data_IF_036093957868
#
_entry.id   IF_036093957868
#
_cell.length_a   1.000
_cell.length_b   1.000
_cell.length_c   1.000
_cell.angle_alpha   90.00
_cell.angle_beta   90.00
_cell.angle_gamma   90.00
#
_symmetry.space_group_name_H-M   'P 1'
#
loop_
_entity.id
_entity.type
_entity.pdbx_description
1 polymer ?
#
# COMPACT_ATOMS: atom_id res chain seq x y z
N UNK A 1 -6.62 -1.77 -15.90
CA UNK A 1 -7.57 -1.28 -14.82
C UNK A 1 -7.89 0.25 -14.64
N UNK A 2 -7.03 1.19 -15.24
CA UNK A 2 -7.40 2.10 -15.69
C UNK A 2 -8.81 2.83 -16.29
N UNK A 3 -9.47 3.55 -15.01
CA UNK A 3 -10.97 4.20 -15.55
C UNK A 3 -10.56 4.91 -16.71
N UNK A 4 -11.12 5.17 -17.96
CA UNK A 4 -11.35 5.94 -18.89
C UNK A 4 -13.16 6.63 -19.14
N UNK A 5 -12.83 7.70 -19.14
CA UNK A 5 -14.28 8.33 -19.22
C UNK A 5 -13.94 9.34 -20.50
N UNK A 6 -15.07 9.12 -21.17
CA UNK A 6 -15.09 10.38 -22.13
C UNK A 6 -16.20 10.61 -22.93
N UNK A 7 -16.56 11.84 -23.59
CA UNK A 7 -17.53 12.22 -24.35
C UNK A 7 -17.07 13.06 -25.69
N UNK A 8 -18.54 13.07 -26.61
CA UNK A 8 -18.02 13.98 -27.70
C UNK A 8 -18.64 14.84 -27.96
N UNK A 9 -17.62 16.19 -28.37
CA UNK A 9 -18.10 17.19 -28.52
C UNK A 9 -18.05 17.31 -30.03
N UNK A 10 -19.38 17.71 -30.43
CA UNK A 10 -19.47 17.97 -32.27
C UNK A 10 -20.14 19.77 -32.29
N UNK A 11 -19.37 20.47 -33.11
CA UNK A 11 -19.44 22.02 -33.15
C UNK A 11 -20.23 21.69 -34.58
N UNK A 12 -21.88 22.43 -35.14
CA UNK A 12 -22.12 22.48 -36.71
C UNK A 12 -21.39 23.91 -36.91
N UNK A 13 -21.98 24.13 -38.40
CA UNK A 13 -21.41 25.17 -39.00
C UNK A 13 -21.99 26.50 -38.37
N UNK A 14 -22.99 26.68 -37.65
CA UNK A 14 -23.43 27.61 -37.32
C UNK A 14 -22.69 28.35 -35.72
N UNK A 15 -21.95 27.37 -35.45
CA UNK A 15 -21.43 27.44 -33.96
C UNK A 15 -21.96 26.60 -32.79
N UNK A 16 -22.94 26.36 -32.86
CA UNK A 16 -23.63 25.41 -31.68
C UNK A 16 -22.86 24.23 -31.43
N UNK A 17 -23.02 23.66 -30.02
CA UNK A 17 -22.13 22.85 -29.32
C UNK A 17 -23.29 22.25 -29.27
N UNK A 18 -22.71 20.95 -29.73
CA UNK A 18 -23.65 19.55 -28.61
C UNK A 18 -22.69 18.59 -28.06
N UNK A 19 -22.94 17.94 -26.51
CA UNK A 19 -22.23 17.55 -26.35
C UNK A 19 -22.83 15.63 -25.62
N UNK A 20 -22.17 14.87 -25.79
CA UNK A 20 -22.76 13.46 -25.55
C UNK A 20 -23.05 13.50 -24.15
N UNK A 21 -23.12 12.37 -23.64
CA UNK A 21 -23.37 11.95 -22.80
C UNK A 21 -22.07 11.03 -22.41
N UNK A 22 -21.43 11.40 -21.34
CA UNK A 22 -20.11 10.68 -21.03
C UNK A 22 -20.48 9.15 -20.85
N UNK A 23 -18.78 8.41 -21.68
CA UNK A 23 -19.31 6.87 -21.18
C UNK A 23 -18.11 6.92 -20.56
N UNK A 24 -17.95 5.78 -19.87
CA UNK A 24 -16.67 4.92 -19.17
C UNK A 24 -16.65 3.56 -19.42
N UNK A 25 -15.32 3.32 -19.69
CA UNK A 25 -14.76 1.69 -19.20
C UNK A 25 -13.52 1.88 -18.69
N UNK A 26 -13.33 0.50 -18.33
CA UNK A 26 -11.98 -0.04 -17.45
C UNK A 26 -10.91 -0.44 -18.17
N UNK A 27 -9.73 0.36 -18.74
CA UNK A 27 -8.94 -0.08 -20.11
C UNK A 27 -8.37 -1.17 -19.36
N UNK A 28 -8.38 -2.39 -20.37
CA UNK A 28 -7.74 -3.69 -19.79
C UNK A 28 -7.39 -4.02 -21.10
N UNK A 29 -6.02 -4.71 -21.18
CA UNK A 29 -5.29 -5.34 -22.52
C UNK A 29 -6.34 -6.04 -23.12
N UNK A 30 -6.73 -6.11 -23.95
CA UNK A 30 -7.91 -7.41 -24.60
C UNK A 30 -7.44 -7.95 -25.23
N UNK A 31 -6.56 -8.65 -24.97
CA UNK A 31 -5.63 -9.99 -25.43
C UNK A 31 -6.11 -11.58 -24.51
N UNK A 32 -6.41 -10.76 -23.41
CA UNK A 32 -7.19 -11.34 -22.53
C UNK A 32 -8.42 -11.87 -22.25
N UNK A 33 -8.80 -13.14 -21.77
CA UNK A 33 -10.23 -12.98 -21.35
C UNK A 33 -10.49 -12.74 -20.29
N UNK A 34 -10.80 -11.64 -19.51
CA UNK A 34 -10.59 -10.73 -18.55
C UNK A 34 -12.52 -11.16 -17.97
N UNK A 35 -12.21 -11.36 -16.68
CA UNK A 35 -13.57 -11.48 -15.63
C UNK A 35 -13.09 -10.91 -14.44
N UNK A 36 -14.24 -9.86 -14.29
CA UNK A 36 -14.30 -9.31 -12.87
C UNK A 36 -15.39 -9.91 -11.84
N UNK A 37 -15.58 -9.72 -10.92
CA UNK A 37 -15.65 -9.78 -8.91
C UNK A 37 -15.88 -7.84 -8.60
N UNK A 38 -17.20 -8.06 -7.63
CA UNK A 38 -16.73 -6.84 -6.72
C UNK A 38 -16.73 -7.14 -5.35
N UNK A 39 -16.60 -6.84 -4.75
CA UNK A 39 -15.66 -6.95 -3.01
C UNK A 39 -15.75 -6.04 -2.36
N UNK A 40 -17.17 -5.37 -1.50
CA UNK A 40 -16.99 -4.09 -0.88
C UNK A 40 -16.85 -3.01 -1.72
N UNK A 41 -15.74 -2.10 -1.93
CA UNK A 41 -15.52 -0.66 -2.63
C UNK A 41 -14.21 -1.42 -3.63
N UNK A 42 -13.62 -2.85 -4.00
CA UNK A 42 -12.38 -3.24 -4.60
C UNK A 42 -13.29 -4.12 -5.82
N UNK A 43 -12.99 -3.22 -7.11
CA UNK A 43 -13.18 -4.31 -8.20
C UNK A 43 -12.63 -5.04 -8.57
N UNK A 44 -12.20 -6.41 -8.77
CA UNK A 44 -10.98 -7.50 -9.23
C UNK A 44 -11.22 -7.69 -9.94
N UNK A 45 -10.66 -7.13 -11.43
CA UNK A 45 -10.32 -7.98 -13.18
C UNK A 45 -8.98 -9.08 -12.23
N UNK A 46 -9.44 -10.31 -13.59
CA UNK A 46 -8.52 -11.54 -13.06
C UNK A 46 -8.57 -12.36 -14.63
N UNK A 47 -7.81 -12.89 -15.09
CA UNK A 47 -7.78 -14.17 -16.17
C UNK A 47 -7.00 -15.20 -15.60
N UNK A 48 -7.40 -16.38 -16.28
CA UNK A 48 -6.58 -17.48 -15.89
C UNK A 48 -6.83 -18.30 -14.20
N UNK A 49 -7.39 -17.45 -13.80
CA UNK A 49 -7.78 -18.14 -12.65
C UNK A 49 -9.11 -18.71 -11.98
N UNK A 50 -9.23 -19.52 -11.19
CA UNK A 50 -10.68 -19.92 -10.28
C UNK A 50 -11.49 -19.03 -9.96
N UNK A 51 -12.83 -18.60 -10.00
CA UNK A 51 -13.35 -17.52 -9.51
C UNK A 51 -13.60 -17.31 -8.29
N UNK A 52 -13.70 -18.73 -7.81
CA UNK A 52 -13.81 -19.13 -6.28
C UNK A 52 -12.44 -18.97 -5.32
N UNK A 53 -11.24 -18.75 -6.01
CA UNK A 53 -10.34 -18.20 -5.74
C UNK A 53 -10.10 -16.93 -5.10
N UNK A 54 -10.28 -16.41 -6.23
CA UNK A 54 -10.68 -14.85 -6.31
C UNK A 54 -11.16 -14.27 -5.83
N UNK A 55 -12.33 -14.69 -5.20
CA UNK A 55 -13.29 -14.28 -4.50
C UNK A 55 -13.02 -14.15 -2.87
N UNK A 56 -12.59 -16.03 -2.37
CA UNK A 56 -12.14 -15.81 -1.29
C UNK A 56 -10.68 -15.06 -0.83
N UNK A 57 -9.99 -14.71 -1.76
CA UNK A 57 -9.19 -13.99 -1.50
C UNK A 57 -9.50 -12.12 -1.49
N UNK A 58 -10.26 -12.04 -2.44
CA UNK A 58 -11.01 -10.43 -1.91
C UNK A 58 -11.93 -10.10 -1.07
N UNK A 59 -12.95 -11.13 -0.08
CA UNK A 59 -13.18 -11.55 1.04
C UNK A 59 -12.18 -11.03 2.00
N UNK A 60 -11.00 -11.94 2.19
CA UNK A 60 -10.28 -12.26 2.96
C UNK A 60 -9.74 -10.08 2.96
N UNK A 61 -9.51 -9.93 1.77
CA UNK A 61 -8.74 -8.77 1.97
C UNK A 61 -9.67 -7.18 2.10
N UNK A 62 -10.71 -7.74 1.69
CA UNK A 62 -12.01 -6.74 2.47
C UNK A 62 -12.08 -6.51 3.38
N UNK A 63 -11.99 -7.68 4.31
CA UNK A 63 -11.95 -7.47 5.85
C UNK A 63 -10.65 -6.29 6.37
N UNK A 64 -9.26 -6.97 6.05
CA UNK A 64 -8.39 -6.28 5.97
C UNK A 64 -8.74 -4.58 5.83
N UNK A 65 -8.69 -4.69 4.30
CA UNK A 65 -9.11 -3.38 3.94
C UNK A 65 -10.06 -1.91 4.99
N UNK A 66 -10.88 -2.89 5.42
CA UNK A 66 -12.30 -2.64 6.29
C UNK A 66 -11.18 -1.76 7.67
N UNK A 67 -10.55 -2.51 8.04
CA UNK A 67 -9.92 -1.76 9.77
C UNK A 67 -9.10 -1.15 8.97
N UNK A 68 -8.20 -0.73 7.79
CA UNK A 68 -7.03 0.21 7.53
C UNK A 68 -8.00 1.61 7.57
N UNK A 69 -9.14 1.29 6.58
CA UNK A 69 -10.03 2.41 6.64
C UNK A 69 -10.41 3.25 8.00
N UNK A 70 -10.76 2.18 9.21
CA UNK A 70 -11.21 2.79 10.38
C UNK A 70 -9.92 3.37 10.79
N UNK A 71 -8.57 2.96 10.98
CA UNK A 71 -7.26 3.64 11.50
C UNK A 71 -7.03 4.68 10.66
N UNK A 72 -7.81 4.71 8.99
CA UNK A 72 -7.23 5.76 8.38
C UNK A 72 -8.35 7.46 8.91
N UNK A 73 -9.15 6.79 9.81
CA UNK A 73 -10.85 8.00 10.19
C UNK A 73 -11.33 8.10 8.83
N UNK A 74 -11.19 7.06 7.80
CA UNK A 74 -12.64 7.31 6.38
C UNK A 74 -13.86 6.83 6.72
N UNK A 75 -14.77 7.59 6.93
CA UNK A 75 -16.36 7.11 6.57
C UNK A 75 -16.80 6.17 5.92
N UNK A 76 -16.18 6.89 4.07
CA UNK A 76 -15.80 5.53 3.63
C UNK A 76 -15.13 5.21 2.44
N UNK A 77 -15.02 4.23 1.74
CA UNK A 77 -13.78 4.03 1.08
C UNK A 77 -14.12 4.38 -0.54
N UNK A 78 -13.54 5.31 -1.08
CA UNK A 78 -14.03 5.39 -2.67
C UNK A 78 -13.47 4.06 -3.24
N UNK A 79 -14.58 3.55 -4.70
CA UNK A 79 -14.14 2.72 -5.26
C UNK A 79 -12.76 2.92 -6.21
N UNK A 80 -12.45 1.30 -5.74
CA UNK A 80 -11.01 1.13 -6.57
C UNK A 80 -10.74 -0.05 -7.18
N UNK A 81 -9.86 -0.25 -7.92
CA UNK A 81 -9.65 -1.67 -8.75
C UNK A 81 -8.30 -2.25 -8.49
N UNK A 82 -8.26 -3.59 -8.31
CA UNK A 82 -7.36 -4.69 -8.19
C UNK A 82 -7.43 -5.20 -9.96
N UNK A 83 -6.23 -5.41 -10.46
CA UNK A 83 -5.59 -6.10 -11.66
C UNK A 83 -5.00 -7.21 -10.82
N UNK A 84 -5.75 -8.34 -11.33
CA UNK A 84 -4.02 -9.81 -11.19
C UNK A 84 -3.85 -10.34 -12.30
N UNK A 85 -2.52 -9.75 -12.59
CA UNK A 85 -1.55 -10.55 -13.39
C UNK A 85 -1.31 -12.03 -13.08
N UNK A 86 -1.32 -12.34 -13.99
CA UNK A 86 -1.37 -14.01 -14.31
C UNK A 86 0.00 -14.72 -14.38
N UNK A 87 1.01 -13.76 -14.81
CA UNK A 87 2.30 -14.51 -15.33
C UNK A 87 3.32 -13.34 -15.49
N UNK A 88 4.76 -13.69 -15.39
CA UNK A 88 5.66 -12.91 -15.32
C UNK A 88 5.68 -12.30 -17.10
N UNK A 89 5.38 -12.56 -17.84
CA UNK A 89 5.37 -11.64 -19.36
C UNK A 89 4.39 -10.38 -18.75
N UNK A 90 3.64 -11.03 -18.63
CA UNK A 90 1.87 -9.68 -18.44
C UNK A 90 2.92 -8.73 -17.55
N UNK A 91 3.21 -9.13 -16.65
CA UNK A 91 3.85 -8.81 -15.45
C UNK A 91 4.87 -7.49 -16.06
N UNK A 92 5.55 -8.38 -16.67
CA UNK A 92 6.97 -7.33 -17.62
C UNK A 92 6.12 -5.77 -18.39
N UNK A 93 4.98 -6.55 -18.95
CA UNK A 93 4.37 -5.39 -20.01
C UNK A 93 3.86 -4.57 -18.99
N UNK A 94 3.12 -4.77 -17.96
CA UNK A 94 1.68 -4.05 -17.04
C UNK A 94 2.98 -3.36 -16.11
N UNK A 95 3.75 -3.74 -15.67
CA UNK A 95 4.66 -3.48 -14.30
C UNK A 95 5.02 -2.09 -14.66
N UNK A 96 5.08 -0.89 -13.78
CA UNK A 96 6.33 -0.06 -14.01
C UNK A 96 7.93 -0.40 -14.54
N UNK A 97 8.63 0.24 -15.14
CA UNK A 97 9.81 -0.05 -15.24
C UNK A 97 10.48 -0.02 -14.20
N UNK A 98 10.90 -1.02 -13.27
CA UNK A 98 11.99 -1.05 -11.76
C UNK A 98 13.12 -1.82 -12.67
N UNK A 99 14.23 -1.56 -11.88
CA UNK A 99 15.53 -2.23 -12.25
C UNK A 99 15.46 -3.79 -12.33
N UNK A 100 16.14 -4.52 -13.08
CA UNK A 100 15.64 -6.52 -13.76
C UNK A 100 16.14 -6.61 -12.26
N UNK A 101 17.14 -6.40 -11.15
CA UNK A 101 17.64 -7.16 -10.39
C UNK A 101 16.11 -7.27 -9.32
N UNK A 102 15.65 -5.60 -9.02
CA UNK A 102 15.06 -5.76 -8.14
C UNK A 102 13.33 -7.09 -8.42
N UNK A 103 13.24 -7.05 -10.13
CA UNK A 103 11.96 -7.75 -10.61
C UNK A 103 12.46 -9.18 -10.22
N UNK A 104 13.83 -9.36 -10.47
CA UNK A 104 14.34 -10.86 -10.28
C UNK A 104 14.45 -11.46 -8.83
N UNK A 105 14.52 -10.59 -8.14
CA UNK A 105 14.80 -10.88 -6.02
C UNK A 105 13.40 -11.02 -5.93
N UNK A 106 11.75 -10.96 -6.85
CA UNK A 106 10.46 -10.67 -5.91
C UNK A 106 10.68 -9.61 -5.02
N UNK A 107 10.73 -8.44 -5.18
CA UNK A 107 10.63 -7.55 -4.03
C UNK A 107 9.85 -6.63 -4.16
N UNK A 108 8.94 -6.50 -5.87
CA UNK A 108 7.38 -6.24 -5.86
C UNK A 108 6.68 -7.09 -6.30
N UNK A 109 5.65 -7.29 -5.61
CA UNK A 109 4.34 -8.20 -5.50
C UNK A 109 3.03 -7.72 -6.20
N UNK A 110 3.23 -5.97 -6.54
CA UNK A 110 2.14 -5.27 -6.83
C UNK A 110 2.48 -4.29 -7.19
N UNK A 111 2.13 -3.19 -7.53
CA UNK A 111 2.06 -1.72 -7.32
C UNK A 111 0.85 -0.70 -7.33
N UNK A 112 0.81 -0.12 -6.91
CA UNK A 112 -0.69 0.68 -6.31
C UNK A 112 -0.61 2.39 -7.06
N UNK A 113 -1.54 2.66 -7.66
CA UNK A 113 -1.71 3.72 -8.49
C UNK A 113 -2.58 4.68 -7.96
N UNK A 114 -2.30 5.33 -6.76
CA UNK A 114 -3.46 6.24 -6.01
C UNK A 114 -4.50 7.20 -6.67
N UNK A 115 -3.78 8.34 -7.30
CA UNK A 115 -4.42 8.91 -8.10
C UNK A 115 -5.52 8.17 -9.22
N UNK A 116 -5.40 7.34 -9.72
CA UNK A 116 -6.22 6.44 -10.35
C UNK A 116 -7.19 5.27 -9.77
N UNK A 117 -6.84 5.18 -8.92
CA UNK A 117 -7.55 3.95 -7.87
C UNK A 117 -7.78 3.17 -8.23
N UNK A 118 -6.33 2.39 -8.68
CA UNK A 118 -5.81 0.98 -9.36
C UNK A 118 -4.68 0.52 -9.01
N UNK A 119 -4.59 -0.91 -8.53
CA UNK A 119 -3.49 -1.36 -8.65
C UNK A 119 -3.16 -2.70 -9.16
N UNK A 120 -2.13 -3.17 -9.43
CA UNK A 120 -1.57 -4.59 -9.89
C UNK A 120 -0.98 -5.62 -9.14
N UNK A 121 -1.08 -6.56 -9.20
CA UNK A 121 -0.72 -7.28 -8.22
C UNK A 121 -0.17 -8.68 -9.31
N UNK A 122 0.86 -9.81 -8.78
CA UNK A 122 1.43 -11.03 -9.33
C UNK A 122 0.58 -11.67 -8.55
N UNK A 123 -0.10 -12.56 -9.23
CA UNK A 123 -0.98 -13.97 -8.57
C UNK A 123 -2.02 -13.26 -7.43
N UNK A 124 -2.97 -14.75 -7.06
CA UNK A 124 -4.22 -14.15 -6.38
C UNK A 124 -4.33 -14.34 -4.45
N UNK A 125 -2.87 -14.22 -4.23
CA UNK A 125 -2.84 -13.88 -3.02
C UNK A 125 -3.63 -13.22 -2.04
N UNK A 126 -3.86 -13.06 -0.90
CA UNK A 126 -4.99 -12.56 -0.11
C UNK A 126 -3.65 -11.37 0.43
N UNK A 127 -2.88 -11.86 0.75
CA UNK A 127 -1.90 -10.59 1.47
C UNK A 127 -1.19 -9.62 0.30
N UNK A 128 -1.16 -10.19 -0.68
CA UNK A 128 -0.90 -9.18 -2.01
C UNK A 128 -2.14 -8.08 -2.47
N UNK A 129 -3.53 -8.50 -2.32
CA UNK A 129 -4.67 -7.58 -2.29
C UNK A 129 -5.20 -6.86 -1.08
N UNK A 130 -4.62 -7.06 -0.25
CA UNK A 130 -4.29 -6.60 1.15
C UNK A 130 -3.64 -5.15 1.11
N UNK A 131 -2.27 -5.36 1.54
CA UNK A 131 -0.71 -4.87 0.85
C UNK A 131 -1.30 -3.44 -0.34
N UNK A 132 -1.71 -3.82 -1.30
CA UNK A 132 -1.77 -2.55 -2.17
C UNK A 132 -3.44 -1.77 -1.94
N UNK A 133 -4.29 -2.53 -1.90
CA UNK A 133 -5.62 -2.45 -0.96
C UNK A 133 -5.45 -1.11 0.05
N UNK A 134 -4.48 -1.90 0.87
CA UNK A 134 -3.90 -0.64 1.74
C UNK A 134 -3.73 0.93 2.08
N UNK A 135 -2.50 0.71 0.52
CA UNK A 135 -1.92 1.98 0.12
C UNK A 135 -2.80 3.11 -0.94
N UNK A 136 -4.28 2.24 -1.24
CA UNK A 136 -5.10 3.54 -2.11
C UNK A 136 -6.04 3.75 -0.85
N UNK A 137 -6.47 3.05 0.62
CA UNK A 137 -7.05 3.24 1.16
C UNK A 137 -6.43 4.49 1.97
N UNK A 138 -5.08 4.20 2.74
CA UNK A 138 -4.51 5.23 3.33
C UNK A 138 -4.23 6.53 2.22
N UNK A 139 -3.72 5.87 1.30
CA UNK A 139 -3.65 7.33 0.03
C UNK A 139 -4.96 8.23 0.25
N UNK A 140 -6.32 7.69 0.15
CA UNK A 140 -7.47 8.67 0.22
C UNK A 140 -7.34 9.42 1.47
N UNK A 141 -7.02 8.77 2.42
CA UNK A 141 -7.01 9.81 3.67
C UNK A 141 -5.85 10.69 4.33
N UNK A 142 -4.75 10.26 3.41
CA UNK A 142 -3.66 11.23 4.01
C UNK A 142 -3.34 11.90 1.96
N UNK A 143 -4.58 12.73 1.48
CA UNK A 143 -4.52 12.95 0.39
C UNK A 143 -3.85 14.56 0.88
N UNK A 144 -2.59 14.96 0.58
CA UNK A 144 -2.59 16.00 0.91
C UNK A 144 -1.27 16.81 0.21
N UNK A 145 -1.12 17.76 -0.50
CA UNK A 145 -0.23 18.53 -1.41
C UNK A 145 0.86 18.52 -0.64
N UNK A 146 1.05 19.07 0.59
CA UNK A 146 2.21 19.73 1.53
C UNK A 146 3.01 18.81 2.94
N UNK A 147 2.37 17.31 2.59
CA UNK A 147 2.17 16.54 3.03
C UNK A 147 3.17 15.13 2.54
N UNK A 148 4.31 14.46 2.56
CA UNK A 148 4.23 13.16 1.81
C UNK A 148 4.71 12.14 3.07
N UNK A 149 3.49 11.39 3.15
CA UNK A 149 3.82 10.26 3.86
C UNK A 149 5.35 9.59 3.72
N UNK A 150 6.21 8.93 4.61
CA UNK A 150 7.49 8.48 4.42
C UNK A 150 7.06 7.02 4.07
N UNK A 151 8.06 6.75 3.15
CA UNK A 151 7.83 5.09 2.68
C UNK A 151 8.11 4.53 3.61
N UNK A 152 8.40 4.25 4.79
CA UNK A 152 8.18 3.52 6.40
C UNK A 152 7.48 3.60 6.39
N UNK A 153 6.87 4.39 6.68
CA UNK A 153 5.16 4.41 7.61
C UNK A 153 4.25 3.91 6.57
N UNK A 154 4.40 3.77 5.26
CA UNK A 154 3.44 3.39 4.04
C UNK A 154 3.44 2.09 3.91
N UNK A 155 4.92 1.87 3.95
CA UNK A 155 4.90 0.27 3.60
C UNK A 155 4.76 -0.45 4.61
N UNK A 156 5.19 0.22 6.02
CA UNK A 156 4.80 -0.19 7.36
C UNK A 156 3.29 -0.66 7.66
N UNK A 157 2.57 -0.07 7.56
CA UNK A 157 1.38 0.00 7.51
C UNK A 157 0.37 -1.23 6.52
N UNK A 158 0.77 -1.38 5.56
CA UNK A 158 0.51 -2.23 4.27
C UNK A 158 0.68 -3.51 4.79
N UNK A 159 2.25 -3.64 5.37
CA UNK A 159 2.63 -5.07 5.55
C UNK A 159 1.62 -5.23 7.59
N UNK A 160 1.17 -4.94 7.81
CA UNK A 160 0.74 -4.29 9.23
C UNK A 160 -0.44 -5.19 8.96
N UNK A 161 -1.39 -5.00 8.51
CA UNK A 161 -2.82 -5.83 7.84
C UNK A 161 -2.73 -6.82 7.43
N UNK A 162 -1.40 -7.13 6.62
CA UNK A 162 -1.12 -8.60 6.35
C UNK A 162 -1.55 -9.52 6.63
N UNK A 163 -1.85 -10.48 6.42
CA UNK A 163 -2.38 -12.23 7.02
C UNK A 163 -1.01 -12.43 8.39
N UNK A 164 -0.30 -12.55 7.78
CA UNK A 164 1.24 -12.74 8.49
C UNK A 164 2.46 -11.27 7.87
N UNK A 165 3.51 -11.94 9.49
CA UNK A 165 4.78 -11.08 9.12
C UNK A 165 5.98 -11.62 8.18
N UNK A 166 4.98 -12.87 7.65
CA UNK A 166 6.45 -13.13 6.39
C UNK A 166 7.68 -13.52 6.88
N UNK A 167 7.94 -13.72 8.32
CA UNK A 167 9.10 -13.52 9.29
C UNK A 167 10.08 -12.40 9.23
N UNK A 168 9.31 -11.40 8.73
CA UNK A 168 10.24 -10.02 8.48
C UNK A 168 10.12 -8.94 10.20
N UNK A 169 9.61 -9.69 10.90
CA UNK A 169 10.36 -8.85 12.63
C UNK A 169 10.76 -9.82 12.96
N UNK A 170 11.46 -10.88 12.53
CA UNK A 170 12.84 -11.66 13.28
C UNK A 170 14.09 -10.82 11.86
N UNK A 171 13.51 -10.34 10.86
CA UNK A 171 14.89 -10.14 10.23
C UNK A 171 15.17 -8.56 10.98
N UNK A 172 14.27 -8.15 10.95
CA UNK A 172 14.24 -6.55 11.70
C UNK A 172 15.25 -6.61 13.03
N UNK A 173 14.67 -7.62 13.89
CA UNK A 173 15.37 -7.89 14.97
C UNK A 173 16.91 -8.17 14.84
N UNK A 174 16.91 -8.89 13.87
CA UNK A 174 18.45 -9.64 13.43
C UNK A 174 19.40 -8.46 12.64
N UNK A 175 18.95 -7.61 12.08
CA UNK A 175 19.24 -6.61 11.49
C UNK A 175 19.33 -5.31 12.62
N UNK A 176 18.96 -5.24 13.50
CA UNK A 176 19.23 -4.51 14.72
C UNK A 176 20.60 -5.35 15.58
N UNK A 177 20.55 -6.24 15.71
CA UNK A 177 21.44 -7.00 16.54
C UNK A 177 22.89 -7.14 15.55
N UNK A 178 22.78 -7.02 14.78
CA UNK A 178 24.02 -6.80 13.58
C UNK A 178 24.69 -5.74 13.16
N UNK A 179 23.87 -3.95 14.12
CA UNK A 179 23.92 -2.58 13.39
C UNK A 179 23.69 -2.48 11.97
N UNK A 180 22.71 -3.86 11.26
CA UNK A 180 22.38 -2.73 9.88
C UNK A 180 21.12 -2.11 9.52
N UNK A 181 20.47 -1.77 10.60
CA UNK A 181 19.15 -0.92 10.65
C UNK A 181 19.78 0.47 9.89
N UNK A 182 18.77 1.24 9.02
CA UNK A 182 18.89 2.34 9.01
C UNK A 182 18.34 3.11 9.77
N UNK A 183 18.57 3.97 10.65
CA UNK A 183 17.91 5.32 10.92
C UNK A 183 17.02 5.85 10.73
N UNK A 184 15.55 5.79 11.27
CA UNK A 184 14.37 6.09 10.42
C UNK A 184 14.54 7.00 9.57
N UNK A 185 14.56 8.36 9.88
CA UNK A 185 14.91 9.32 9.65
C UNK A 185 15.14 9.50 7.74
N UNK A 186 16.09 8.16 7.31
CA UNK A 186 16.95 8.38 6.57
C UNK A 186 15.89 6.80 5.55
N UNK A 187 14.60 6.47 5.88
CA UNK A 187 13.61 5.19 5.69
C UNK A 187 12.77 6.32 4.61
N UNK A 188 12.75 7.66 4.21
CA UNK A 188 11.58 8.30 3.24
C UNK A 188 11.58 8.02 2.26
N UNK A 189 12.34 7.07 1.89
CA UNK A 189 12.14 6.33 0.19
C UNK A 189 12.95 4.82 0.41
N UNK A 190 11.78 4.05 -0.22
CA UNK A 190 12.77 2.29 -0.59
C UNK A 190 14.56 2.54 -1.05
N UNK A 191 14.92 1.86 -0.54
CA UNK A 191 16.32 1.93 -0.21
C UNK A 191 16.34 0.88 -2.40
N UNK A 192 17.82 1.45 -2.88
CA UNK A 192 18.22 0.74 -4.30
C UNK A 192 18.61 -0.56 -4.41
N UNK A 193 19.53 -1.36 -3.24
CA UNK A 193 19.96 -1.88 -2.91
C UNK A 193 19.07 -3.44 -2.02
N UNK A 194 19.06 -4.46 -3.27
CA UNK A 194 18.05 -5.71 -2.58
C UNK A 194 18.06 -5.60 -0.82
N UNK A 195 19.20 -5.56 -0.43
CA UNK A 195 19.73 -6.35 0.75
C UNK A 195 18.75 -5.39 1.65
N UNK A 196 19.31 -3.54 1.73
CA UNK A 196 18.84 -2.57 2.09
C UNK A 196 17.41 -3.02 1.91
N UNK A 197 16.90 -3.01 0.99
CA UNK A 197 15.32 -2.88 0.70
C UNK A 197 14.53 -4.00 1.50
N UNK A 198 15.28 -5.30 2.14
CA UNK A 198 15.09 -6.29 2.88
C UNK A 198 14.51 -5.93 4.36
N UNK A 199 15.82 -5.31 4.90
CA UNK A 199 15.84 -4.85 5.98
C UNK A 199 15.16 -3.54 5.96
N UNK A 200 14.84 -2.66 5.21
CA UNK A 200 13.99 -1.58 5.08
C UNK A 200 12.28 -2.14 5.45
N UNK A 201 11.75 -3.01 4.47
CA UNK A 201 10.51 -3.81 4.71
C UNK A 201 10.42 -4.00 6.04
N UNK A 202 11.36 -4.81 6.41
CA UNK A 202 11.60 -5.84 8.03
C UNK A 202 11.34 -4.27 9.03
N UNK A 203 11.89 -3.69 9.30
CA UNK A 203 12.27 -2.57 10.18
C UNK A 203 10.98 -1.88 9.85
N UNK A 204 10.03 -1.20 8.54
CA UNK A 204 9.25 -0.68 8.21
C UNK A 204 7.57 -1.07 8.96
N UNK A 205 7.58 -2.34 8.89
CA UNK A 205 6.86 -3.17 9.53
C UNK A 205 6.90 -3.74 11.12
N UNK A 206 8.16 -3.59 11.32
CA UNK A 206 8.21 -3.23 13.18
C UNK A 206 8.09 -2.72 13.81
N UNK A 207 8.33 -1.45 13.19
CA UNK A 207 7.77 -0.18 13.75
C UNK A 207 6.47 0.00 13.97
N UNK A 208 5.86 0.13 12.41
CA UNK A 208 4.47 0.36 12.68
C UNK A 208 3.60 -0.75 13.50
N UNK A 209 4.11 -2.01 13.49
CA UNK A 209 3.37 -2.90 14.64
C UNK A 209 3.64 -2.40 15.81
N UNK A 210 4.73 -2.20 16.19
CA UNK A 210 5.21 -1.38 17.54
C UNK A 210 4.84 -0.08 17.82
N UNK A 211 4.33 1.06 17.10
CA UNK A 211 3.16 2.30 17.50
C UNK A 211 2.05 1.43 17.48
N UNK A 212 1.41 0.67 16.82
CA UNK A 212 -0.08 0.41 17.44
C UNK A 212 -0.33 -0.67 18.26
N UNK A 213 0.75 -1.53 19.04
CA UNK A 213 1.00 -2.34 19.89
C UNK A 213 1.05 -1.85 21.43
N UNK A 214 1.57 -0.52 21.75
CA UNK A 214 2.03 0.11 22.60
C UNK A 214 1.03 1.32 22.47
N UNK A 215 0.91 1.90 21.81
CA UNK A 215 0.28 3.39 21.86
C UNK A 215 -0.95 3.40 21.39
N UNK A 216 -1.38 2.26 20.71
CA UNK A 216 -2.88 1.88 20.09
C UNK A 216 -3.20 2.20 18.91
N UNK A 217 -4.27 1.87 18.38
CA UNK A 217 -5.00 2.21 17.32
C UNK A 217 -5.09 3.64 16.99
N UNK A 218 -5.75 3.96 17.98
CA UNK A 218 -6.60 5.61 18.38
C UNK A 218 -5.39 6.58 17.94
N UNK A 219 -4.00 6.47 18.17
CA UNK A 219 -3.01 7.13 18.11
C UNK A 219 -2.15 7.29 16.82
N UNK A 220 -2.51 6.16 16.14
CA UNK A 220 -1.91 5.75 14.67
C UNK A 220 -3.01 7.01 13.95
N UNK A 221 -4.39 6.49 13.96
CA UNK A 221 -5.50 7.34 13.43
C UNK A 221 -5.44 9.06 13.61
N UNK A 222 -4.91 9.00 14.89
CA UNK A 222 -4.83 10.78 14.80
C UNK A 222 -3.21 11.16 14.15
N UNK A 223 -2.14 10.10 13.97
CA UNK A 223 -0.83 10.57 13.27
C UNK A 223 -1.14 10.57 11.61
N UNK A 224 -2.15 9.68 11.34
CA UNK A 224 -3.01 9.64 9.97
C UNK A 224 -3.06 11.13 9.36
N UNK A 225 -4.29 11.29 9.98
CA UNK A 225 -5.21 12.45 10.36
C UNK A 225 -4.15 13.61 10.38
N UNK A 226 -3.32 13.57 10.80
CA UNK A 226 -1.90 14.98 11.62
C UNK A 226 -1.31 15.24 9.78
N UNK A 227 -1.06 13.80 9.30
CA UNK A 227 -0.67 14.35 8.01
C UNK A 227 -1.44 14.66 6.71
N UNK A 228 -2.60 14.41 6.74
CA UNK A 228 -3.74 14.50 5.84
C UNK A 228 -4.06 16.31 6.02
N UNK A 229 -3.89 16.52 7.41
CA UNK A 229 -3.76 18.11 7.47
C UNK A 229 -2.71 18.98 6.94
N UNK A 230 -1.77 18.02 6.48
CA UNK A 230 -0.18 18.59 5.70
C UNK A 230 0.91 18.54 6.87
N UNK A 231 0.85 18.51 7.61
CA UNK A 231 1.86 18.30 9.01
C UNK A 231 3.30 17.07 8.40
N UNK A 232 4.15 17.80 8.56
CA UNK A 232 5.32 17.04 8.28
C UNK A 232 5.61 15.57 8.72
N UNK A 233 6.01 14.69 8.71
CA UNK A 233 6.05 13.50 9.63
C UNK A 233 6.68 13.51 11.24
N UNK A 234 7.69 14.40 11.14
CA UNK A 234 8.24 14.79 12.65
C UNK A 234 7.65 15.61 13.17
N UNK A 235 6.83 16.63 13.05
CA UNK A 235 5.90 17.53 13.72
C UNK A 235 4.55 16.86 13.89
N UNK A 236 3.83 15.44 12.95
CA UNK A 236 2.83 14.65 13.30
C UNK A 236 3.12 13.60 14.14
N UNK A 237 4.55 13.14 14.36
CA UNK A 237 5.16 12.09 15.46
C UNK A 237 4.97 13.10 16.91
N UNK A 238 5.67 14.10 16.80
CA UNK A 238 5.88 14.87 18.31
C UNK A 238 4.67 15.44 18.29
N UNK A 239 3.52 15.92 17.95
CA UNK A 239 2.51 16.21 18.53
C UNK A 239 1.37 15.43 18.78
N UNK A 240 1.64 13.85 18.25
CA UNK A 240 0.69 12.75 18.56
C UNK A 240 1.38 11.53 19.49
N UNK A 241 2.77 11.53 19.85
CA UNK A 241 3.12 10.85 20.30
C UNK A 241 3.76 11.22 21.56
N UNK A 242 4.15 13.05 21.61
CA UNK A 242 5.04 13.60 22.37
C UNK A 242 6.21 13.22 22.32
N UNK A 243 7.31 12.54 21.30
CA UNK A 243 8.16 11.86 20.83
C UNK A 243 8.96 12.54 19.67
N UNK A 244 10.45 12.54 19.43
CA UNK A 244 11.02 12.85 18.77
C UNK A 244 10.93 11.45 17.42
N UNK A 245 11.17 11.77 16.33
CA UNK A 245 11.43 9.64 15.26
C UNK A 245 12.78 9.25 15.61
N UNK A 246 13.75 10.27 16.76
CA UNK A 246 14.72 9.26 16.98
C UNK A 246 14.44 8.60 18.30
N UNK A 247 13.26 9.10 18.78
CA UNK A 247 12.79 8.58 20.46
C UNK A 247 12.15 7.61 20.19
N UNK A 248 11.14 7.47 18.75
CA UNK A 248 10.23 6.41 18.20
C UNK A 248 11.39 5.63 17.72
N UNK A 249 12.27 5.34 17.60
CA UNK A 249 13.69 4.64 16.73
C UNK A 249 14.08 3.80 18.02
N UNK A 250 14.67 4.78 18.98
CA UNK A 250 15.24 4.30 20.10
C UNK A 250 13.91 3.24 20.98
N UNK A 251 12.63 3.93 21.35
CA UNK A 251 11.93 2.92 22.05
C UNK A 251 11.43 1.54 21.56
N UNK A 252 11.30 2.05 20.41
CA UNK A 252 11.37 0.37 19.47
C UNK A 252 12.66 -0.49 19.75
N UNK A 253 14.25 -0.28 19.51
CA UNK A 253 15.39 -0.71 19.89
C UNK A 253 15.00 -1.46 21.48
N UNK A 254 14.80 -0.34 22.80
CA UNK A 254 14.66 -0.99 23.77
C UNK A 254 13.31 -2.31 23.80
N UNK A 255 12.88 -2.03 23.66
CA UNK A 255 11.69 -3.15 23.49
C UNK A 255 11.89 -4.76 22.93
N UNK A 256 13.40 -4.42 21.72
CA UNK A 256 13.79 -6.06 21.05
C UNK A 256 15.18 -6.04 22.01
N UNK A 257 15.10 -5.92 23.08
CA UNK A 257 16.44 -6.15 24.14
C UNK A 257 16.29 -8.08 23.97
N UNK A 258 17.04 -8.87 23.88
CA UNK A 258 17.00 -10.17 23.56
C UNK A 258 16.29 -10.78 24.86
N UNK A 259 15.07 -11.56 24.21
CA UNK A 259 15.13 -12.85 24.74
C UNK A 259 15.80 -13.97 24.69
N UNK A 260 17.35 -13.38 24.64
CA UNK A 260 18.07 -14.10 24.57
C UNK A 260 19.27 -14.72 25.46
N UNK A 261 18.78 -14.06 26.69
CA UNK A 261 19.05 -13.77 28.24
C UNK A 261 18.28 -15.13 29.28
N UNK A 262 17.36 -15.61 28.34
CA UNK A 262 16.58 -16.50 29.15
C UNK A 262 16.93 -17.90 28.71
N UNK A 263 18.10 -18.81 28.55
CA UNK A 263 18.35 -20.08 28.33
C UNK A 263 19.40 -20.09 28.69
#
# INVERSE_FOLDING_TARGET
>A
GVRIRYYFEARDINGNRYKSLTKEFDYLNPEYPWRSTQVGPMTIFWHGFQHLDVAKSGEKAYVAIQEAAVISNLQEVEPFRAVIINNPREAAEAFPTVSSTSLKDGLYGGFAFRDYGVFLIGGIGADGLIHEGTHIVIGQAVDSPFSKMPAWLNEGLAMYFESSDHGRLAIAERAYLNGELMPLSSMGAVPGKPRDVRIFYAHSQAIVKHMVDKFGKAKMSRLLTELGNGLSIDTAIEKTYNMTLEDLDSDWKKGVQPTFERR
#
